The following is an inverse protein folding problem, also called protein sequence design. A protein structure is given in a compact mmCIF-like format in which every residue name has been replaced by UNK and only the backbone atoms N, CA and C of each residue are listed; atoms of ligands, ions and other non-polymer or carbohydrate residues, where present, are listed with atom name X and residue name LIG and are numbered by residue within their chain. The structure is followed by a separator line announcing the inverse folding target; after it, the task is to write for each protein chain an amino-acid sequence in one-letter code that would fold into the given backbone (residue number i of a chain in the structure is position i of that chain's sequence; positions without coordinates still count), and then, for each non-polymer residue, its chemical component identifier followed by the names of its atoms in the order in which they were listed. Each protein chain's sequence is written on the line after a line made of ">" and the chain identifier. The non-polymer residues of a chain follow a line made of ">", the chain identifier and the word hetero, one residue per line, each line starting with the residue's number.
data_IF_953063875925
#
_entry.id   IF_953063875925
#
_cell.length_a   1.000
_cell.length_b   1.000
_cell.length_c   1.000
_cell.angle_alpha   90.00
_cell.angle_beta   90.00
_cell.angle_gamma   90.00
#
_symmetry.space_group_name_H-M   'P 1'
#
loop_
_entity.id
_entity.type
_entity.pdbx_description
1 polymer ?
#
# COMPACT_ATOMS: atom_id res chain seq x y z
N UNK A 1 -0.68 31.40 42.31
CA UNK A 1 -1.43 32.30 41.17
C UNK A 1 -0.41 31.35 40.02
N UNK A 2 -1.60 31.22 38.57
CA UNK A 2 -1.18 30.60 37.44
C UNK A 2 -0.38 31.53 36.43
N UNK A 3 0.87 31.45 36.07
CA UNK A 3 1.03 31.77 34.70
C UNK A 3 1.28 30.29 33.83
N UNK A 4 0.07 30.37 33.38
CA UNK A 4 0.11 29.21 31.77
C UNK A 4 0.77 30.08 30.65
N UNK A 5 0.68 29.41 29.42
CA UNK A 5 1.04 30.39 28.55
C UNK A 5 2.39 30.56 27.59
N UNK A 6 3.21 30.46 27.03
CA UNK A 6 3.39 29.96 26.51
C UNK A 6 4.29 28.69 25.70
N UNK A 7 4.08 27.15 25.59
CA UNK A 7 5.44 26.69 24.67
C UNK A 7 4.82 26.54 23.85
N UNK A 8 5.79 27.00 22.22
CA UNK A 8 5.54 27.23 20.73
C UNK A 8 4.42 26.39 19.89
N UNK A 9 3.25 26.59 19.78
CA UNK A 9 2.23 26.35 18.84
C UNK A 9 2.96 26.66 17.88
N UNK A 10 3.90 26.26 17.11
CA UNK A 10 4.12 26.35 15.35
C UNK A 10 4.07 25.18 14.43
N UNK A 11 2.92 24.81 14.63
CA UNK A 11 2.55 23.73 13.45
C UNK A 11 2.28 24.70 11.76
N UNK A 12 3.32 24.33 11.21
CA UNK A 12 3.08 24.67 9.64
C UNK A 12 2.22 24.50 8.63
N UNK A 13 0.87 24.65 9.49
CA UNK A 13 -0.61 24.39 8.54
C UNK A 13 -0.88 25.45 7.46
N UNK A 14 0.47 25.31 6.27
CA UNK A 14 -0.09 25.43 4.97
C UNK A 14 -1.60 24.97 4.85
N UNK A 15 -2.71 25.78 4.48
CA UNK A 15 -3.63 25.31 3.98
C UNK A 15 -4.10 23.85 3.19
N UNK A 16 -3.87 23.06 3.11
CA UNK A 16 -4.41 21.96 2.83
C UNK A 16 -5.21 21.33 2.53
N UNK A 17 -5.72 21.61 2.28
CA UNK A 17 -7.91 20.94 2.20
C UNK A 17 -7.96 19.74 1.95
N UNK A 18 -7.79 18.74 3.55
CA UNK A 18 -7.92 17.87 3.38
C UNK A 18 -9.12 17.40 3.01
N UNK A 19 -9.25 16.14 2.83
CA UNK A 19 -10.20 14.95 2.01
C UNK A 19 -11.26 14.86 3.18
N UNK A 20 -12.72 14.58 2.28
CA UNK A 20 -13.80 14.68 3.07
C UNK A 20 -13.72 13.89 4.39
N UNK A 21 -14.16 14.31 5.61
CA UNK A 21 -14.10 13.01 6.60
C UNK A 21 -12.46 13.29 7.45
N UNK A 22 -11.79 13.92 6.94
CA UNK A 22 -10.77 13.69 7.66
C UNK A 22 -10.00 15.11 8.54
N UNK A 23 -9.44 15.16 9.45
CA UNK A 23 -9.13 16.06 10.18
C UNK A 23 -7.56 16.07 10.51
N UNK A 24 -6.77 17.25 11.20
CA UNK A 24 -5.77 17.73 12.21
C UNK A 24 -5.82 16.35 13.34
N UNK A 25 -4.88 15.47 13.26
CA UNK A 25 -5.37 15.36 15.20
C UNK A 25 -5.21 16.48 16.06
N UNK A 26 -4.22 17.59 15.89
CA UNK A 26 -4.51 18.53 16.87
C UNK A 26 -5.48 19.91 16.85
N UNK A 27 -6.25 19.37 15.95
CA UNK A 27 -7.97 20.15 15.91
C UNK A 27 -8.94 19.57 17.04
N UNK A 28 -8.89 18.11 17.32
CA UNK A 28 -9.52 17.35 18.09
C UNK A 28 -9.06 16.87 19.21
N UNK A 29 -8.18 16.63 19.65
CA UNK A 29 -7.13 15.73 20.95
C UNK A 29 -5.40 17.17 20.69
N UNK A 30 -5.73 18.46 20.84
CA UNK A 30 -4.44 18.93 21.20
C UNK A 30 -3.86 18.94 22.69
N UNK A 31 -4.36 17.60 23.22
CA UNK A 31 -3.66 17.10 24.65
C UNK A 31 -2.70 16.23 24.14
N UNK A 32 -2.84 15.83 23.11
CA UNK A 32 -2.21 14.44 22.51
C UNK A 32 -0.33 15.03 22.05
N UNK A 33 0.35 14.59 22.59
CA UNK A 33 1.89 15.11 21.81
C UNK A 33 2.41 13.71 20.85
N UNK A 34 2.66 14.09 19.84
CA UNK A 34 2.89 13.96 18.26
C UNK A 34 4.44 13.71 17.86
N UNK A 35 4.56 12.45 17.52
CA UNK A 35 5.75 11.83 17.17
C UNK A 35 6.10 11.73 15.88
N UNK A 36 5.49 12.01 14.64
CA UNK A 36 5.37 11.38 13.21
C UNK A 36 6.91 10.79 12.86
N UNK A 37 6.81 9.32 12.72
CA UNK A 37 8.43 8.55 13.11
C UNK A 37 8.97 8.66 11.64
N UNK A 38 7.91 8.35 10.97
CA UNK A 38 8.16 8.32 8.99
C UNK A 38 8.29 9.41 8.52
N UNK A 39 7.88 10.43 9.32
CA UNK A 39 8.71 11.83 8.65
C UNK A 39 10.18 12.61 8.83
N UNK A 40 10.69 11.69 9.87
CA UNK A 40 11.99 12.01 10.38
C UNK A 40 13.05 10.67 9.73
N UNK A 41 14.32 10.40 10.45
CA UNK A 41 14.74 9.73 9.99
C UNK A 41 15.49 8.45 10.84
N UNK A 42 14.52 8.59 12.11
CA UNK A 42 14.95 8.21 13.30
C UNK A 42 13.33 6.89 12.87
N UNK A 43 14.05 5.61 12.08
CA UNK A 43 12.78 4.81 11.54
C UNK A 43 13.47 3.73 11.01
N UNK A 44 12.84 2.76 10.51
CA UNK A 44 13.55 1.42 10.20
C UNK A 44 13.83 1.43 8.56
N UNK A 45 13.43 2.80 7.77
CA UNK A 45 14.18 2.87 6.51
C UNK A 45 15.06 3.80 6.89
N UNK A 46 15.95 4.01 8.07
CA UNK A 46 17.20 5.02 8.14
C UNK A 46 16.82 6.50 7.34
N UNK A 47 15.84 6.78 7.06
CA UNK A 47 15.24 7.87 6.20
C UNK A 47 13.77 8.46 6.45
N UNK A 48 13.50 9.70 5.43
CA UNK A 48 12.35 10.18 5.91
C UNK A 48 11.31 9.58 4.57
N UNK A 49 10.63 9.09 5.26
CA UNK A 49 9.79 7.93 4.11
C UNK A 49 8.43 9.01 2.72
N UNK A 50 8.59 8.79 2.12
CA UNK A 50 7.88 9.67 0.71
C UNK A 50 6.37 9.11 0.90
N UNK A 51 5.89 10.56 1.20
CA UNK A 51 4.22 10.99 1.48
C UNK A 51 4.34 11.25 3.01
N UNK A 52 5.20 11.31 3.66
CA UNK A 52 4.78 12.17 5.21
C UNK A 52 6.08 13.11 5.39
N UNK A 53 5.31 14.34 4.25
CA UNK A 53 5.66 15.59 3.89
C UNK A 53 6.06 15.98 4.89
N UNK A 54 5.73 16.58 6.04
CA UNK A 54 5.22 17.22 6.97
C UNK A 54 4.80 16.28 8.50
N UNK A 55 5.45 16.77 10.07
CA UNK A 55 5.49 16.42 11.22
C UNK A 55 4.22 16.30 11.36
N UNK A 56 2.89 16.18 10.78
CA UNK A 56 1.54 16.32 11.44
C UNK A 56 0.81 15.26 11.17
N UNK A 57 0.05 14.57 11.89
CA UNK A 57 -0.77 13.61 11.47
C UNK A 57 -2.49 13.65 11.42
N UNK A 58 -2.97 13.31 10.42
CA UNK A 58 -3.71 13.63 9.51
C UNK A 58 -4.79 11.93 10.24
N UNK A 59 -5.83 11.99 10.74
CA UNK A 59 -6.81 11.14 11.30
C UNK A 59 -8.33 11.03 11.35
N UNK A 60 -8.56 9.82 11.93
CA UNK A 60 -9.47 10.04 12.93
C UNK A 60 -9.06 9.05 14.08
N UNK A 61 -8.30 10.05 14.72
CA UNK A 61 -7.46 9.32 16.14
C UNK A 61 -6.46 8.82 15.33
N UNK A 62 -4.58 8.21 16.13
CA UNK A 62 -3.75 8.71 17.03
C UNK A 62 -2.44 8.45 15.87
N UNK A 63 -1.13 9.34 16.61
CA UNK A 63 0.30 8.56 16.69
C UNK A 63 0.96 8.64 15.00
N UNK A 64 0.47 7.52 14.04
CA UNK A 64 0.56 7.29 12.99
C UNK A 64 -1.15 6.50 12.46
N UNK A 65 -1.86 7.90 11.47
CA UNK A 65 -3.01 7.03 11.59
C UNK A 65 -3.31 6.96 9.45
N UNK A 66 -3.09 7.90 8.87
CA UNK A 66 -3.18 7.90 7.32
C UNK A 66 -1.54 7.42 6.39
N UNK A 67 -1.91 6.36 6.40
CA UNK A 67 -0.63 5.99 5.70
C UNK A 67 -0.40 5.67 3.75
N UNK A 68 -0.25 6.79 3.39
CA UNK A 68 -0.35 6.62 1.45
C UNK A 68 0.35 5.19 1.37
N UNK A 69 -0.37 5.15 0.40
CA UNK A 69 -0.10 3.49 -0.43
C UNK A 69 1.32 3.77 -0.95
N UNK A 70 1.96 5.18 -1.65
CA UNK A 70 3.55 5.26 -2.13
C UNK A 70 4.23 4.86 -0.97
N UNK A 71 4.05 5.30 0.09
CA UNK A 71 4.82 4.71 2.10
C UNK A 71 4.84 3.22 1.95
N UNK A 72 3.63 2.82 1.03
CA UNK A 72 3.33 1.15 2.00
C UNK A 72 4.32 0.56 0.51
N UNK A 73 4.68 1.44 -0.57
CA UNK A 73 4.94 0.42 -2.10
C UNK A 73 6.79 1.10 -1.35
N UNK A 74 7.26 1.79 -0.92
CA UNK A 74 8.33 2.39 -0.52
C UNK A 74 8.91 0.93 0.64
N UNK A 75 8.36 0.55 1.62
CA UNK A 75 8.45 -0.51 2.51
C UNK A 75 8.53 -1.64 1.38
N UNK A 76 7.73 -2.04 0.32
CA UNK A 76 8.02 -3.58 0.03
C UNK A 76 9.10 -3.17 -1.24
N UNK A 77 9.26 -2.25 -1.55
CA UNK A 77 11.28 -1.34 -2.40
C UNK A 77 12.00 -1.85 -1.55
N UNK A 78 12.16 -1.31 -0.38
CA UNK A 78 12.88 -1.65 0.70
C UNK A 78 13.58 -3.22 1.10
N UNK A 79 12.06 -3.59 1.54
CA UNK A 79 12.12 -4.88 2.03
C UNK A 79 12.83 -5.70 0.66
N UNK A 80 12.99 -5.75 0.09
CA UNK A 80 13.19 -6.48 -1.38
C UNK A 80 14.78 -6.36 -2.16
N UNK A 81 15.55 -4.71 -1.04
CA UNK A 81 16.69 -4.65 -1.19
C UNK A 81 17.54 -5.44 -0.29
N UNK A 82 17.98 -6.49 -0.21
CA UNK A 82 18.35 -7.20 0.87
C UNK A 82 19.94 -6.66 1.19
N UNK A 83 20.55 -5.93 0.00
CA UNK A 83 21.81 -5.33 -0.08
C UNK A 83 21.81 -4.09 1.40
N UNK A 84 21.15 -3.14 1.44
CA UNK A 84 20.00 -2.46 2.38
C UNK A 84 20.25 -3.47 3.81
N UNK A 85 21.07 -3.00 4.79
CA UNK A 85 21.21 -3.82 5.93
C UNK A 85 21.34 -2.33 7.14
N UNK A 86 21.15 -1.39 6.78
CA UNK A 86 21.97 -0.43 7.96
C UNK A 86 20.89 -0.21 8.86
N UNK A 87 20.20 -0.69 9.05
CA UNK A 87 19.04 -0.22 10.25
C UNK A 87 18.53 -2.04 11.53
N UNK A 88 19.39 -3.54 10.36
CA UNK A 88 18.52 -4.44 10.85
C UNK A 88 19.18 -4.82 12.38
N UNK A 89 19.90 -4.59 12.82
CA UNK A 89 20.30 -4.78 14.58
C UNK A 89 19.29 -3.74 15.45
N UNK A 90 18.53 -3.24 14.54
CA UNK A 90 18.08 -1.77 15.87
C UNK A 90 16.57 -2.36 15.72
N UNK A 91 15.91 -3.03 14.06
CA UNK A 91 14.38 -2.48 14.34
C UNK A 91 14.34 -4.63 13.66
N UNK A 92 14.74 -5.37 13.41
CA UNK A 92 14.85 -6.54 12.65
C UNK A 92 15.92 -7.62 12.75
N UNK A 93 16.75 -7.80 14.00
CA UNK A 93 17.79 -8.48 14.47
C UNK A 93 17.88 -9.51 13.90
N UNK A 94 16.93 -10.83 14.02
CA UNK A 94 16.67 -12.25 13.83
C UNK A 94 15.97 -12.14 12.75
N UNK A 95 15.27 -11.63 12.14
CA UNK A 95 14.72 -11.81 11.11
C UNK A 95 15.83 -11.36 9.58
N UNK A 96 15.57 -12.31 8.25
CA UNK A 96 15.56 -11.81 6.73
C UNK A 96 15.24 -10.53 6.38
N UNK A 97 15.97 -9.97 5.53
CA UNK A 97 14.59 -8.42 4.69
C UNK A 97 13.63 -8.71 4.61
N UNK A 98 14.20 -9.88 3.26
CA UNK A 98 13.18 -10.56 2.39
C UNK A 98 11.74 -11.48 2.92
N UNK A 99 12.20 -12.04 4.16
CA UNK A 99 10.94 -12.40 5.35
C UNK A 99 10.14 -11.81 6.02
N UNK A 100 10.34 -10.61 5.87
CA UNK A 100 9.40 -9.68 6.74
C UNK A 100 7.81 -9.57 5.87
N UNK A 101 7.84 -9.64 4.37
CA UNK A 101 6.55 -9.92 3.76
C UNK A 101 5.70 -11.30 4.86
N UNK A 102 6.09 -12.04 4.39
CA UNK A 102 6.03 -13.70 4.99
C UNK A 102 5.70 -13.90 6.63
N UNK A 103 6.77 -13.38 7.22
CA UNK A 103 6.38 -13.02 8.58
C UNK A 103 5.56 -11.80 8.95
N UNK A 104 4.97 -11.15 7.77
CA UNK A 104 3.45 -10.22 7.81
C UNK A 104 3.74 -8.75 8.79
N UNK A 105 5.08 -8.71 9.30
CA UNK A 105 5.49 -7.30 9.60
C UNK A 105 5.59 -5.54 8.57
N UNK A 106 5.31 -6.46 7.38
CA UNK A 106 5.23 -5.42 6.17
C UNK A 106 3.96 -5.67 5.35
N UNK A 107 3.29 -5.44 5.16
CA UNK A 107 1.91 -5.70 4.25
C UNK A 107 1.78 -4.98 2.71
N UNK A 108 1.34 -5.21 2.09
CA UNK A 108 1.20 -5.05 0.68
C UNK A 108 -0.32 -4.00 0.67
N UNK A 109 -0.99 -4.37 1.54
CA UNK A 109 -2.53 -3.65 1.95
C UNK A 109 -2.48 -3.22 3.24
N UNK A 110 -2.30 -2.10 3.68
CA UNK A 110 -2.09 -1.61 5.23
C UNK A 110 -3.51 -1.19 5.70
N UNK A 111 -3.36 -1.27 6.86
CA UNK A 111 -4.76 -0.77 7.90
C UNK A 111 -4.71 0.52 7.64
N UNK A 112 -3.27 1.46 7.93
CA UNK A 112 -3.49 3.03 7.89
C UNK A 112 -3.53 3.66 6.55
N UNK A 113 -3.95 2.78 5.29
CA UNK A 113 -4.03 3.23 4.21
C UNK A 113 -5.86 3.50 4.12
N UNK A 114 -6.80 2.86 5.32
CA UNK A 114 -7.84 3.46 5.31
C UNK A 114 -7.83 4.53 6.78
N UNK A 115 -7.24 5.19 7.19
CA UNK A 115 -7.18 5.96 8.32
C UNK A 115 -7.46 5.55 9.31
N UNK A 116 -7.99 4.25 9.31
CA UNK A 116 -8.60 3.84 11.01
C UNK A 116 -7.94 2.87 11.78
N UNK A 117 -6.90 2.77 11.48
CA UNK A 117 -5.47 2.20 12.21
C UNK A 117 -4.75 3.18 12.10
N UNK A 118 -3.90 2.47 13.74
CA UNK A 118 -2.92 3.47 14.51
C UNK A 118 -1.81 2.56 15.42
N UNK A 119 -0.69 2.97 15.55
CA UNK A 119 0.33 2.95 15.71
C UNK A 119 0.79 3.43 16.84
N UNK A 120 1.07 2.81 18.27
CA UNK A 120 0.45 3.85 19.59
C UNK A 120 1.46 3.54 21.04
N UNK A 121 1.69 4.14 21.62
CA UNK A 121 2.52 3.89 22.61
C UNK A 121 1.48 4.66 24.67
N UNK A 122 2.15 4.22 25.15
CA UNK A 122 1.60 5.38 26.58
C UNK A 122 3.03 5.57 27.13
N UNK A 123 2.44 6.73 27.49
CA UNK A 123 3.54 7.82 28.28
C UNK A 123 2.81 7.81 29.96
N UNK A 124 4.20 8.03 30.71
CA UNK A 124 3.69 9.01 32.04
C UNK A 124 3.65 10.03 32.06
N UNK A 125 2.38 10.57 32.35
CA UNK A 125 2.24 11.82 32.24
C UNK A 125 3.21 12.82 32.71
N UNK A 126 4.07 12.17 34.61
CA UNK A 126 4.72 13.14 35.19
C UNK A 126 6.35 12.95 35.10
N UNK A 127 6.62 11.30 34.28
CA UNK A 127 7.99 11.69 33.62
C UNK A 127 8.20 11.83 32.85
N UNK A 128 7.36 11.96 31.47
CA UNK A 128 7.31 12.28 30.04
C UNK A 128 7.91 10.88 29.76
N UNK A 129 8.42 9.79 30.38
CA UNK A 129 8.85 8.56 29.49
C UNK A 129 7.50 7.13 28.84
N UNK A 130 7.88 7.17 28.29
CA UNK A 130 7.10 5.77 27.62
C UNK A 130 7.27 4.58 28.43
N UNK A 131 6.10 4.05 28.86
CA UNK A 131 5.91 2.89 29.76
C UNK A 131 6.59 1.48 28.90
N UNK A 132 7.26 0.66 29.70
CA UNK A 132 8.07 -0.29 29.49
C UNK A 132 7.34 -1.53 28.44
N UNK A 133 7.20 -1.61 27.19
CA UNK A 133 6.97 -2.43 26.48
C UNK A 133 7.31 -3.74 25.87
N UNK A 134 8.46 -3.85 26.56
CA UNK A 134 9.11 -5.17 26.23
C UNK A 134 10.15 -4.99 24.93
N UNK A 135 9.30 -4.29 23.89
CA UNK A 135 10.01 -3.72 22.75
C UNK A 135 9.88 -2.59 22.48
N UNK A 136 10.09 -1.40 21.58
CA UNK A 136 9.97 -0.14 20.52
C UNK A 136 8.90 -1.13 19.72
N UNK A 137 8.49 0.33 19.73
CA UNK A 137 7.65 0.24 18.02
C UNK A 137 8.69 0.03 16.94
N UNK A 138 7.61 -0.45 15.63
CA UNK A 138 8.49 -1.09 14.42
C UNK A 138 10.14 -2.23 14.61
N UNK A 139 9.39 -2.75 15.99
CA UNK A 139 10.55 -4.21 16.15
C UNK A 139 10.04 -5.12 15.75
N UNK A 140 9.91 -5.63 14.43
CA UNK A 140 9.81 -6.84 13.35
C UNK A 140 10.53 -7.87 13.90
N UNK A 141 10.00 -8.62 15.09
CA UNK A 141 10.39 -9.86 15.60
C UNK A 141 9.27 -10.41 16.76
N UNK A 142 9.19 -11.47 16.58
CA UNK A 142 8.25 -12.55 17.59
C UNK A 142 7.88 -11.85 19.14
N UNK A 143 9.06 -11.51 20.01
CA UNK A 143 8.78 -10.46 20.98
C UNK A 143 8.00 -9.34 20.92
N UNK A 144 7.50 -8.82 19.76
CA UNK A 144 6.76 -7.77 19.57
C UNK A 144 5.40 -8.26 19.51
N UNK A 145 5.03 -9.70 19.87
CA UNK A 145 3.81 -9.79 19.54
C UNK A 145 3.17 -9.80 21.00
N UNK A 146 2.12 -9.10 20.81
CA UNK A 146 1.40 -8.49 22.06
C UNK A 146 0.87 -9.72 23.27
N UNK A 147 1.15 -10.81 22.99
CA UNK A 147 0.58 -12.00 24.08
C UNK A 147 2.24 -12.58 24.33
N UNK A 148 3.10 -12.11 24.01
CA UNK A 148 4.63 -12.90 24.01
C UNK A 148 5.07 -13.12 25.15
N UNK A 149 5.20 -14.51 25.48
CA UNK A 149 5.41 -15.10 26.83
C UNK A 149 7.25 -14.77 27.19
N UNK A 150 8.08 -13.89 26.71
CA UNK A 150 9.47 -14.09 26.82
C UNK A 150 10.00 -12.95 27.15
N UNK A 151 9.01 -11.53 27.07
CA UNK A 151 9.27 -10.48 27.18
C UNK A 151 9.02 -10.18 28.68
N UNK A 152 9.06 -9.10 29.72
CA UNK A 152 9.63 -8.68 31.15
C UNK A 152 8.05 -8.79 31.62
N UNK A 153 7.78 -9.30 32.75
CA UNK A 153 6.28 -9.10 33.35
C UNK A 153 5.40 -7.60 33.82
N UNK A 154 6.42 -6.48 33.56
CA UNK A 154 5.65 -5.14 33.72
C UNK A 154 5.83 -4.49 32.27
N UNK A 155 6.50 -5.31 30.95
CA UNK A 155 5.85 -4.88 29.63
C UNK A 155 4.75 -6.13 29.57
N UNK A 156 4.40 -6.98 30.23
CA UNK A 156 3.33 -8.17 29.81
C UNK A 156 1.90 -7.41 30.26
N UNK A 157 1.86 -6.91 31.44
CA UNK A 157 1.21 -6.05 32.40
C UNK A 157 0.29 -4.57 31.48
N UNK A 158 1.36 -3.69 30.90
CA UNK A 158 1.78 -2.53 30.35
C UNK A 158 0.77 -2.90 28.34
N UNK A 159 1.56 -4.38 28.08
CA UNK A 159 0.44 -4.73 26.71
C UNK A 159 -0.72 -4.77 26.96
N UNK A 160 -1.13 -5.50 27.82
CA UNK A 160 -2.34 -6.13 28.57
C UNK A 160 -3.11 -4.77 28.27
N UNK A 161 -2.66 -3.74 29.37
CA UNK A 161 -4.07 -2.74 30.00
C UNK A 161 -4.01 -2.26 28.94
N UNK A 162 -3.29 -1.60 28.04
CA UNK A 162 -3.37 -0.79 26.78
C UNK A 162 -4.13 -1.53 26.01
N UNK A 163 -3.53 -2.73 25.20
CA UNK A 163 -4.62 -3.45 24.91
C UNK A 163 -6.04 -3.24 25.26
N UNK A 164 -6.38 -3.05 26.45
CA UNK A 164 -7.87 -3.36 27.22
C UNK A 164 -8.41 -2.11 26.80
N UNK A 165 -7.30 -0.79 26.96
CA UNK A 165 -7.91 0.15 27.10
C UNK A 165 -8.28 0.48 26.01
N UNK A 166 -7.64 0.34 24.24
CA UNK A 166 -8.07 0.29 23.43
C UNK A 166 -9.48 -0.53 22.89
N UNK A 167 -9.57 -1.62 23.25
CA UNK A 167 -10.25 -2.55 23.19
C UNK A 167 -11.92 -1.67 23.72
N UNK A 168 -11.62 -1.15 24.46
CA UNK A 168 -12.67 -0.62 25.54
C UNK A 168 -13.32 0.99 24.46
N UNK A 169 -12.38 1.34 23.77
CA UNK A 169 -12.86 2.37 22.97
C UNK A 169 -12.57 2.17 21.75
N UNK A 170 -13.55 0.36 21.30
CA UNK A 170 -14.01 0.11 20.15
C UNK A 170 -12.60 -0.05 18.75
N UNK A 171 -11.34 -0.30 20.09
CA UNK A 171 -10.43 -0.79 18.33
C UNK A 171 -10.12 -2.37 18.60
N UNK A 172 -9.71 -2.86 17.89
CA UNK A 172 -8.83 -4.32 17.92
C UNK A 172 -7.33 -4.27 17.46
N UNK A 173 -6.64 -5.04 18.17
CA UNK A 173 -4.98 -5.32 18.32
C UNK A 173 -5.13 -5.94 17.34
N UNK A 174 -3.83 -5.85 16.85
CA UNK A 174 -3.05 -6.72 15.64
C UNK A 174 -2.08 -7.43 16.49
N UNK A 175 -2.12 -9.04 17.00
CA UNK A 175 -1.77 -9.69 17.76
C UNK A 175 -0.06 -10.12 17.51
N UNK A 176 0.48 -9.45 16.51
CA UNK A 176 1.93 -9.52 16.23
C UNK A 176 2.65 -8.25 16.53
N UNK A 177 1.85 -7.06 16.85
CA UNK A 177 2.61 -5.89 16.94
C UNK A 177 1.70 -5.21 17.97
N UNK A 178 2.55 -5.33 19.20
CA UNK A 178 1.82 -4.53 20.57
C UNK A 178 0.79 -3.28 20.46
N UNK A 179 1.79 -2.32 19.50
CA UNK A 179 1.21 -1.00 19.32
C UNK A 179 0.28 -0.76 18.44
N UNK A 180 0.08 -1.85 17.67
CA UNK A 180 -1.08 -1.50 16.44
C UNK A 180 -2.14 -1.64 16.59
N UNK A 181 -3.33 -1.06 15.99
CA UNK A 181 -5.02 -1.17 16.44
C UNK A 181 -5.78 -0.73 15.19
N UNK A 182 -6.75 -1.15 15.23
CA UNK A 182 -7.57 -0.88 13.77
C UNK A 182 -8.90 -0.91 14.86
N UNK A 183 -9.63 0.45 14.40
CA UNK A 183 -11.44 1.01 14.86
C UNK A 183 -12.04 -0.73 13.88
N UNK A 184 -12.95 -1.01 15.07
CA UNK A 184 -13.68 -2.44 14.65
C UNK A 184 -14.92 -1.90 13.56
N UNK A 185 -15.39 -0.53 13.87
CA UNK A 185 -16.30 -0.55 12.96
C UNK A 185 -15.51 0.87 12.29
N UNK A 186 -14.72 0.67 11.37
CA UNK A 186 -14.33 1.67 10.76
C UNK A 186 -14.83 2.24 9.25
N UNK A 187 -14.96 3.66 9.54
CA UNK A 187 -16.09 4.17 8.44
C UNK A 187 -15.82 3.98 7.06
N UNK A 188 -13.97 3.17 6.25
CA UNK A 188 -13.67 3.32 5.49
C UNK A 188 -13.41 1.48 5.56
N UNK A 189 -13.96 0.56 4.94
CA UNK A 189 -13.92 -0.90 5.26
C UNK A 189 -13.04 -1.24 4.68
N UNK A 190 -12.54 -2.91 5.18
CA UNK A 190 -11.55 -3.62 4.46
C UNK A 190 -12.22 -4.14 3.27
N UNK A 191 -12.31 -2.88 1.89
CA UNK A 191 -12.57 -3.57 0.70
C UNK A 191 -11.51 -2.87 -0.41
N UNK A 192 -11.20 -3.64 -1.31
CA UNK A 192 -10.37 -2.68 -2.57
C UNK A 192 -10.55 -1.14 -2.49
N UNK A 193 -11.90 -0.41 -2.39
CA UNK A 193 -11.72 1.34 -2.98
C UNK A 193 -11.64 1.62 -2.12
N UNK A 194 -11.53 1.56 -0.83
CA UNK A 194 -11.50 2.18 0.55
C UNK A 194 -9.87 2.63 0.83
N UNK A 195 -8.86 2.67 -0.23
CA UNK A 195 -7.78 2.41 0.11
C UNK A 195 -7.40 3.89 -0.95
N UNK A 196 -6.64 4.95 0.11
CA UNK A 196 -6.41 6.43 -0.58
C UNK A 196 -5.06 6.72 -1.10
N UNK A 197 -5.35 6.31 -2.53
CA UNK A 197 -4.17 7.10 -2.90
C UNK A 197 -4.04 8.33 -4.00
N UNK A 198 -3.84 9.26 -3.51
CA UNK A 198 -3.06 10.47 -4.93
C UNK A 198 -1.87 10.78 -4.86
N UNK A 199 -0.81 11.11 -5.65
CA UNK A 199 -1.40 11.94 -7.14
C UNK A 199 -1.39 11.60 -8.26
N UNK A 200 -1.28 10.50 -8.62
CA UNK A 200 -1.49 9.82 -9.90
C UNK A 200 -2.86 10.73 -10.83
N UNK A 201 -3.84 10.61 -10.09
CA UNK A 201 -4.77 11.01 -10.84
C UNK A 201 -4.98 12.90 -11.27
N UNK A 202 -4.02 13.20 -9.70
CA UNK A 202 -4.02 14.89 -10.04
C UNK A 202 -2.85 14.98 -10.89
N UNK A 203 -1.86 14.39 -11.24
CA UNK A 203 -0.64 14.77 -11.87
C UNK A 203 -0.40 14.25 -13.18
N UNK A 204 -1.22 12.99 -13.68
CA UNK A 204 -1.36 12.26 -15.18
C UNK A 204 -2.49 12.51 -15.69
N UNK A 205 -3.89 13.00 -15.08
CA UNK A 205 -5.00 13.27 -15.45
C UNK A 205 -5.09 13.41 -17.35
N UNK A 206 -4.00 14.91 -16.96
CA UNK A 206 -3.92 15.48 -18.42
C UNK A 206 -2.80 14.53 -19.49
N UNK A 207 -2.15 14.08 -18.83
CA UNK A 207 -1.09 13.03 -19.88
C UNK A 207 -1.99 11.75 -20.60
N UNK A 208 -2.74 11.16 -19.43
CA UNK A 208 -3.69 10.58 -19.87
C UNK A 208 -4.53 11.16 -20.88
N UNK A 209 -5.29 12.00 -20.88
CA UNK A 209 -5.82 12.31 -21.94
C UNK A 209 -5.40 12.94 -23.29
N UNK A 210 -4.28 13.43 -23.26
CA UNK A 210 -2.97 13.35 -23.53
C UNK A 210 -2.67 12.31 -24.69
N UNK A 211 -2.42 11.26 -24.18
CA UNK A 211 -2.31 9.65 -24.85
C UNK A 211 -3.60 9.51 -25.05
N UNK A 212 -4.64 9.60 -24.99
CA UNK A 212 -5.76 9.07 -25.38
C UNK A 212 -6.34 9.67 -26.85
N UNK A 213 -6.19 11.01 -26.97
CA UNK A 213 -5.99 11.67 -27.92
C UNK A 213 -4.83 11.84 -29.14
N UNK A 214 -4.22 10.99 -28.82
CA UNK A 214 -2.87 10.71 -29.35
C UNK A 214 -2.12 11.66 -29.64
N UNK A 215 -1.90 12.84 -28.98
CA UNK A 215 -1.39 14.06 -28.92
C UNK A 215 0.45 13.51 -28.13
N UNK A 216 0.16 12.17 -27.76
CA UNK A 216 1.88 11.91 -27.37
C UNK A 216 2.35 10.81 -28.08
N UNK A 217 1.81 10.53 -29.70
CA UNK A 217 2.30 10.01 -30.51
C UNK A 217 3.80 9.85 -30.36
N UNK A 218 4.90 10.46 -30.62
CA UNK A 218 6.36 10.50 -30.89
C UNK A 218 7.03 10.01 -29.99
N UNK A 219 5.80 9.03 -28.84
CA UNK A 219 6.36 8.40 -27.58
C UNK A 219 6.38 7.09 -28.08
N UNK A 220 5.82 6.55 -29.27
CA UNK A 220 5.32 5.30 -29.79
C UNK A 220 6.89 5.13 -30.41
N UNK A 221 7.73 5.77 -30.64
CA UNK A 221 9.21 6.21 -31.17
C UNK A 221 10.57 5.60 -30.55
N UNK A 222 10.30 5.71 -29.37
CA UNK A 222 11.59 5.10 -28.71
C UNK A 222 11.03 3.80 -27.21
N UNK A 223 12.01 3.28 -27.02
CA UNK A 223 11.81 2.15 -25.90
C UNK A 223 11.38 2.28 -24.78
N UNK A 224 11.60 3.54 -23.56
CA UNK A 224 10.87 4.44 -22.84
C UNK A 224 10.04 4.75 -23.03
N UNK A 225 9.58 5.83 -24.24
CA UNK A 225 8.38 6.17 -24.75
C UNK A 225 7.01 5.73 -24.63
N UNK A 226 7.62 4.49 -25.15
CA UNK A 226 6.37 3.15 -25.63
C UNK A 226 6.12 2.49 -24.10
N UNK A 227 6.50 2.02 -23.47
CA UNK A 227 6.54 1.98 -21.72
C UNK A 227 5.88 2.83 -21.28
N UNK A 228 6.15 4.30 -21.45
CA UNK A 228 5.40 5.31 -20.76
C UNK A 228 4.12 5.30 -21.03
N UNK A 229 3.61 5.09 -22.31
CA UNK A 229 2.22 5.16 -23.32
C UNK A 229 1.67 3.46 -22.21
N UNK A 230 2.58 2.65 -22.01
CA UNK A 230 1.70 1.35 -21.39
C UNK A 230 1.88 1.38 -19.90
N UNK A 231 2.17 2.07 -19.50
CA UNK A 231 2.12 2.20 -18.01
C UNK A 231 0.68 3.16 -17.66
N UNK A 232 0.60 4.22 -18.27
CA UNK A 232 -0.33 5.31 -18.43
C UNK A 232 -1.78 4.79 -19.02
N UNK A 233 -1.55 3.36 -19.98
CA UNK A 233 -3.08 2.96 -20.58
C UNK A 233 -3.36 1.42 -19.97
N UNK A 234 -2.09 1.08 -18.35
CA UNK A 234 -2.37 -0.07 -17.89
C UNK A 234 -2.49 -0.35 -16.47
N UNK A 235 -1.45 0.39 -16.06
CA UNK A 235 -1.29 0.63 -14.66
C UNK A 235 -1.46 2.10 -13.58
N UNK A 236 -1.75 3.46 -14.34
CA UNK A 236 -2.59 4.43 -14.10
C UNK A 236 -3.93 4.32 -14.28
N UNK A 237 -4.63 3.46 -15.74
CA UNK A 237 -5.83 3.68 -15.62
C UNK A 237 -6.68 2.80 -14.19
N UNK A 238 -5.93 1.69 -14.04
CA UNK A 238 -6.51 1.09 -12.91
C UNK A 238 -6.68 1.87 -11.58
N UNK A 239 -5.56 2.98 -11.43
CA UNK A 239 -5.34 3.91 -10.46
C UNK A 239 -5.99 5.31 -10.65
N UNK A 240 -6.64 5.91 -11.48
CA UNK A 240 -7.02 6.57 -11.67
C UNK A 240 -8.70 6.57 -11.61
N UNK A 241 -9.37 5.50 -11.94
CA UNK A 241 -10.41 5.17 -12.20
C UNK A 241 -11.15 3.50 -11.79
N UNK A 242 -10.55 3.51 -10.89
CA UNK A 242 -10.59 2.10 -9.67
C UNK A 242 -12.42 2.10 -9.91
N UNK A 243 -12.66 1.01 -9.91
CA UNK A 243 -14.22 0.98 -9.39
C UNK A 243 -15.13 1.67 -10.46
N UNK A 244 -14.34 1.74 -11.71
CA UNK A 244 -15.26 2.00 -13.32
C UNK A 244 -15.02 1.06 -14.05
N UNK A 245 -15.62 1.16 -15.05
CA UNK A 245 -15.45 0.66 -16.55
C UNK A 245 -13.89 1.33 -17.28
N UNK A 246 -13.55 2.47 -16.62
CA UNK A 246 -12.82 3.26 -17.09
C UNK A 246 -11.55 2.79 -16.76
N UNK A 247 -11.21 2.06 -16.00
CA UNK A 247 -10.29 1.16 -15.68
C UNK A 247 -9.55 0.41 -16.29
N UNK A 248 -10.38 0.06 -17.45
CA UNK A 248 -9.94 -1.41 -18.64
C UNK A 248 -10.12 -0.55 -19.76
N UNK A 249 -10.99 0.36 -19.82
CA UNK A 249 -10.98 1.37 -21.37
C UNK A 249 -9.78 1.12 -22.08
N UNK A 250 -8.65 1.57 -21.67
CA UNK A 250 -7.23 1.07 -22.72
C UNK A 250 -6.49 -0.11 -22.60
N UNK A 251 -6.85 -1.36 -21.95
CA UNK A 251 -6.05 -2.48 -22.00
C UNK A 251 -5.76 -2.97 -23.49
N UNK A 252 -6.67 -2.72 -24.61
CA UNK A 252 -6.47 -3.01 -25.70
C UNK A 252 -5.61 -2.64 -26.71
N UNK A 253 -5.24 -0.81 -25.97
CA UNK A 253 -4.45 -0.11 -26.44
C UNK A 253 -2.82 -0.09 -25.83
N UNK A 254 -2.79 -0.66 -24.47
CA UNK A 254 -1.54 -1.16 -24.01
C UNK A 254 -0.92 -2.30 -24.15
N UNK A 255 -1.84 -3.43 -24.60
CA UNK A 255 -1.85 -4.35 -24.95
C UNK A 255 -0.80 -4.63 -26.71
N UNK A 256 -1.46 -3.06 -27.32
CA UNK A 256 -1.59 -3.27 -28.80
C UNK A 256 0.00 -2.44 -28.78
N UNK A 257 0.36 -1.26 -28.10
CA UNK A 257 1.87 -0.75 -27.50
C UNK A 257 3.04 -2.14 -27.03
N UNK A 258 2.42 -2.74 -26.14
CA UNK A 258 3.57 -3.83 -25.73
C UNK A 258 3.89 -4.82 -26.87
N UNK A 259 2.61 -5.32 -27.33
CA UNK A 259 3.42 -6.14 -28.72
C UNK A 259 4.06 -5.26 -29.90
N UNK A 260 3.77 -3.91 -30.02
CA UNK A 260 4.91 -3.57 -30.85
C UNK A 260 5.96 -3.13 -30.30
N UNK A 261 6.58 -3.00 -29.28
CA UNK A 261 7.57 -2.97 -28.16
C UNK A 261 8.58 -4.28 -29.02
N UNK A 262 7.89 -5.06 -28.11
CA UNK A 262 8.17 -6.46 -28.16
C UNK A 262 8.78 -6.81 -30.13
N UNK A 263 8.02 -6.57 -31.15
CA UNK A 263 8.07 -6.58 -32.47
C UNK A 263 9.41 -5.64 -32.95
N UNK A 264 9.25 -4.81 -32.21
CA UNK A 264 10.80 -4.09 -32.48
C UNK A 264 11.99 -4.43 -31.89
N UNK A 265 11.64 -5.30 -30.54
CA UNK A 265 12.67 -5.93 -29.93
C UNK A 265 13.18 -4.77 -28.70
N UNK A 266 12.44 -3.52 -28.54
CA UNK A 266 12.28 -2.47 -27.14
C UNK A 266 13.26 -3.36 -26.03
N UNK A 267 11.75 -4.42 -26.30
CA UNK A 267 11.86 -5.18 -24.79
C UNK A 267 13.17 -5.76 -24.35
N UNK A 268 13.93 -6.07 -25.14
CA UNK A 268 15.38 -6.30 -24.89
C UNK A 268 16.70 -4.89 -23.93
N UNK A 269 16.25 -4.14 -24.72
CA UNK A 269 16.77 -3.06 -24.62
C UNK A 269 16.47 -2.17 -22.77
N UNK A 270 15.23 -2.45 -23.06
CA UNK A 270 14.99 -1.81 -21.40
C UNK A 270 15.28 -2.64 -19.91
N UNK A 271 15.56 -1.74 -18.92
CA UNK A 271 16.25 -2.24 -17.97
C UNK A 271 14.97 -3.45 -17.85
N UNK A 272 15.69 -4.28 -16.67
CA UNK A 272 15.13 -5.75 -16.74
C UNK A 272 13.81 -5.56 -15.03
N UNK A 273 13.86 -4.60 -14.15
CA UNK A 273 12.97 -4.21 -13.44
C UNK A 273 12.07 -3.31 -14.13
N UNK A 274 12.05 -3.12 -15.15
CA UNK A 274 10.85 -2.69 -15.73
C UNK A 274 10.14 -2.96 -16.91
N UNK A 275 10.57 -4.22 -17.92
CA UNK A 275 10.16 -5.40 -18.49
C UNK A 275 8.85 -6.00 -18.39
N UNK A 276 8.85 -6.11 -16.99
CA UNK A 276 7.65 -6.55 -16.38
C UNK A 276 6.23 -5.64 -16.63
N UNK A 277 6.07 -3.96 -16.79
CA UNK A 277 5.38 -3.20 -17.01
C UNK A 277 4.92 -3.15 -18.62
N UNK A 278 5.69 -3.56 -19.23
CA UNK A 278 5.77 -3.77 -20.45
C UNK A 278 5.10 -5.06 -20.67
N UNK A 279 4.99 -6.35 -19.90
CA UNK A 279 4.43 -7.65 -20.25
C UNK A 279 3.36 -7.61 -19.19
N UNK A 280 2.86 -6.64 -18.45
CA UNK A 280 1.24 -7.11 -17.59
C UNK A 280 0.14 -6.59 -18.68
N UNK A 281 0.16 -5.68 -19.53
CA UNK A 281 -1.04 -6.08 -21.00
C UNK A 281 -1.46 -7.43 -21.38
N UNK A 282 -0.22 -8.00 -21.58
CA UNK A 282 -0.38 -9.45 -21.76
C UNK A 282 -1.52 -10.94 -21.27
N UNK A 283 -0.91 -10.45 -19.60
CA UNK A 283 -1.70 -10.77 -18.50
C UNK A 283 -3.20 -10.19 -18.45
N UNK A 284 -3.20 -8.89 -18.20
CA UNK A 284 -4.65 -8.39 -18.06
C UNK A 284 -5.52 -8.22 -19.48
N UNK A 285 -4.93 -9.18 -20.46
CA UNK A 285 -5.99 -9.36 -21.61
C UNK A 285 -6.74 -10.50 -21.80
N UNK A 286 -8.06 -10.16 -22.00
CA UNK A 286 -9.25 -11.47 -21.86
C UNK A 286 -9.31 -12.26 -23.55
N UNK A 287 -8.35 -12.42 -23.86
CA UNK A 287 -7.50 -13.54 -24.57
C UNK A 287 -6.00 -14.76 -23.93
N UNK A 288 -7.01 -15.90 -24.56
CA UNK A 288 -5.66 -16.49 -24.13
C UNK A 288 -4.65 -16.94 -24.78
N UNK A 289 -4.30 -16.60 -25.97
CA UNK A 289 -2.91 -16.88 -26.53
C UNK A 289 -2.22 -15.72 -26.09
N UNK A 290 -2.60 -14.55 -25.76
CA UNK A 290 -2.22 -13.11 -25.21
C UNK A 290 -1.63 -13.41 -23.22
N UNK A 291 -2.19 -14.06 -22.76
CA UNK A 291 -2.16 -14.68 -21.58
C UNK A 291 -0.81 -15.64 -21.43
N UNK A 292 -1.44 -17.09 -23.13
CA UNK A 292 0.20 -17.43 -22.63
C UNK A 292 1.43 -16.90 -22.78
N UNK A 293 1.22 -15.58 -23.90
CA UNK A 293 2.50 -15.48 -24.35
C UNK A 293 3.05 -14.40 -22.70
N UNK A 294 1.76 -14.09 -21.80
CA UNK A 294 2.20 -13.08 -20.51
C UNK A 294 2.98 -14.36 -19.82
N UNK A 295 2.35 -15.36 -19.63
CA UNK A 295 2.94 -16.33 -18.73
C UNK A 295 4.42 -16.50 -18.97
N UNK A 296 4.85 -16.66 -20.64
CA UNK A 296 6.00 -16.73 -21.16
C UNK A 296 7.30 -15.63 -21.06
N UNK A 297 6.58 -14.32 -20.40
CA UNK A 297 7.35 -13.37 -20.38
C UNK A 297 7.71 -12.35 -19.18
N UNK A 298 6.30 -12.66 -18.21
CA UNK A 298 6.46 -12.65 -16.78
C UNK A 298 7.38 -13.52 -15.96
N UNK A 299 7.55 -15.12 -16.36
CA UNK A 299 7.99 -15.71 -15.48
C UNK A 299 9.42 -15.75 -15.20
N UNK A 300 9.59 -14.55 -14.48
CA UNK A 300 11.01 -14.87 -14.32
C UNK A 300 11.22 -14.36 -12.43
N UNK A 301 10.34 -14.74 -11.94
CA UNK A 301 10.05 -14.68 -10.45
C UNK A 301 9.32 -15.53 -10.28
N UNK A 302 9.16 -16.32 -9.32
CA UNK A 302 7.67 -17.39 -8.58
C UNK A 302 6.38 -16.33 -8.59
N UNK A 303 6.91 -15.59 -7.84
CA UNK A 303 5.69 -14.23 -7.37
C UNK A 303 4.70 -13.89 -9.45
N UNK A 304 5.13 -13.80 -10.12
CA UNK A 304 5.27 -12.91 -11.27
C UNK A 304 4.86 -14.42 -12.29
N UNK A 305 5.17 -15.12 -12.13
CA UNK A 305 5.16 -16.67 -12.57
C UNK A 305 3.89 -16.79 -12.41
N UNK A 306 3.36 -16.95 -11.43
CA UNK A 306 2.33 -17.73 -10.45
C UNK A 306 0.70 -16.73 -10.54
N UNK A 307 1.13 -15.27 -10.30
CA UNK A 307 0.11 -14.85 -10.85
C UNK A 307 -0.34 -14.82 -12.60
N UNK A 308 0.66 -14.77 -13.70
CA UNK A 308 0.61 -14.75 -15.04
C UNK A 308 -0.18 -16.98 -15.58
N UNK A 309 0.32 -17.28 -14.21
CA UNK A 309 -0.32 -18.69 -14.21
C UNK A 309 -1.94 -18.49 -13.72
N UNK A 310 -2.05 -18.06 -13.14
CA UNK A 310 -3.42 -17.27 -12.22
C UNK A 310 -4.31 -17.28 -13.45
N UNK A 311 -4.11 -16.11 -13.86
CA UNK A 311 -4.61 -15.24 -15.08
C UNK A 311 -5.15 -16.05 -15.95
N UNK A 312 -4.42 -16.84 -16.64
CA UNK A 312 -4.38 -17.47 -17.99
C UNK A 312 -5.26 -18.92 -17.59
N UNK A 313 -5.40 -19.45 -15.93
CA UNK A 313 -6.48 -20.50 -15.83
C UNK A 313 -7.40 -20.12 -15.87
N UNK A 314 -7.59 -18.52 -15.95
CA UNK A 314 -8.77 -17.68 -15.61
C UNK A 314 -9.80 -17.15 -16.82
N UNK A 315 -8.90 -17.23 -17.76
CA UNK A 315 -9.06 -16.53 -18.95
C UNK A 315 -9.54 -18.12 -19.77
N UNK A 316 -8.66 -19.14 -19.45
CA UNK A 316 -9.02 -20.65 -19.79
C UNK A 316 -10.03 -21.39 -19.69
N UNK A 317 -10.18 -20.91 -18.59
CA UNK A 317 -11.52 -21.32 -18.05
C UNK A 317 -13.21 -20.52 -18.56
N UNK A 318 -13.19 -19.37 -18.48
CA UNK A 318 -14.07 -18.32 -18.85
C UNK A 318 -14.14 -17.26 -20.02
N UNK A 319 -13.04 -17.69 -20.80
CA UNK A 319 -12.95 -17.06 -21.76
C UNK A 319 -12.60 -15.25 -21.34
N UNK A 320 -12.99 -14.71 -20.22
CA UNK A 320 -12.98 -13.79 -19.38
C UNK A 320 -12.38 -13.53 -18.16
N UNK A 321 -12.75 -12.55 -17.30
CA UNK A 321 -11.91 -12.37 -15.86
C UNK A 321 -13.57 -12.36 -15.52
N UNK A 322 -14.50 -13.35 -14.66
CA UNK A 322 -15.57 -12.68 -14.25
C UNK A 322 -15.53 -11.76 -13.43
N UNK A 323 -14.48 -11.20 -12.52
CA UNK A 323 -14.76 -10.53 -11.59
C UNK A 323 -14.93 -9.01 -12.79
N UNK A 324 -14.47 -8.80 -13.38
CA UNK A 324 -14.91 -7.82 -14.38
C UNK A 324 -16.33 -7.67 -14.94
N UNK A 325 -17.13 -8.78 -14.58
CA UNK A 325 -18.37 -8.46 -14.91
C UNK A 325 -19.47 -7.74 -14.48
N UNK A 326 -19.67 -7.44 -13.25
CA UNK A 326 -20.48 -6.19 -13.19
C UNK A 326 -19.83 -4.74 -13.14
N UNK A 327 -18.92 -4.08 -13.38
CA UNK A 327 -17.99 -3.50 -13.29
C UNK A 327 -18.12 -3.01 -15.02
N UNK A 328 -18.32 -4.18 -15.81
CA UNK A 328 -18.61 -4.02 -17.47
C UNK A 328 -19.99 -4.22 -17.69
N UNK A 329 -20.41 -4.37 -16.64
CA UNK A 329 -22.35 -4.68 -17.04
C UNK A 329 -22.58 -5.71 -17.80
N UNK A 330 -21.65 -7.06 -17.29
CA UNK A 330 -22.28 -8.26 -17.93
C UNK A 330 -22.94 -9.02 -17.03
N UNK A 331 -23.13 -9.90 -17.58
CA UNK A 331 -24.38 -11.23 -16.83
C UNK A 331 -22.73 -11.99 -17.09
N UNK A 332 -23.20 -12.74 -15.57
CA UNK A 332 -22.37 -13.26 -15.56
C UNK A 332 -22.84 -14.90 -15.57
N UNK A 333 -22.36 -16.73 -15.60
CA UNK A 333 -22.98 -17.37 -15.69
C UNK A 333 -22.82 -18.08 -14.25
N UNK A 334 -24.14 -19.37 -13.98
CA UNK A 334 -23.98 -19.98 -12.84
C UNK A 334 -22.42 -20.41 -12.19
N UNK A 335 -21.54 -20.81 -13.59
CA UNK A 335 -20.10 -21.41 -12.68
C UNK A 335 -18.89 -20.15 -12.52
N UNK A 336 -19.79 -19.00 -13.20
CA UNK A 336 -18.59 -17.61 -13.34
C UNK A 336 -19.35 -17.04 -11.46
N UNK A 337 -19.86 -17.23 -11.12
CA UNK A 337 -20.91 -16.72 -9.69
C UNK A 337 -20.51 -17.87 -8.76
N UNK A 338 -20.34 -19.30 -8.83
CA UNK A 338 -19.89 -19.81 -8.32
C UNK A 338 -17.97 -19.87 -7.60
N UNK A 339 -17.74 -19.85 -9.05
CA UNK A 339 -16.03 -19.26 -9.09
C UNK A 339 -15.80 -18.26 -8.07
N UNK A 340 -16.60 -16.98 -7.99
CA UNK A 340 -16.57 -15.44 -7.36
C UNK A 340 -16.32 -15.99 -6.20
N UNK A 341 -17.20 -16.70 -5.62
CA UNK A 341 -17.35 -17.08 -4.10
C UNK A 341 -15.87 -18.02 -3.21
N UNK A 342 -14.79 -18.10 -4.05
CA UNK A 342 -13.60 -19.04 -3.99
C UNK A 342 -12.72 -17.85 -4.08
N UNK A 343 -11.35 -18.59 -3.16
CA UNK A 343 -10.29 -17.70 -2.61
C UNK A 343 -9.58 -17.70 -4.44
N UNK A 344 -8.62 -16.59 -4.36
CA UNK A 344 -8.22 -16.05 -6.00
C UNK A 344 -9.33 -15.99 -7.08
N UNK A 345 -10.64 -15.29 -6.89
CA UNK A 345 -11.23 -14.82 -7.80
C UNK A 345 -11.38 -14.22 -8.72
N UNK A 346 -10.81 -12.45 -7.46
CA UNK A 346 -10.77 -11.04 -8.33
C UNK A 346 -8.97 -11.15 -7.83
N UNK A 347 -8.53 -10.18 -8.29
CA UNK A 347 -6.86 -9.60 -8.46
C UNK A 347 -7.18 -8.11 -7.77
#
# INVERSE_FOLDING_TARGET
>A
MSNSNNLAYNTNKDNYKLPEGFTYLSDIAPEIEQYVMYAKKDNFLGNKVNGYEKEVIICFKVFDAYRHQRAVNHFKEWSLDASDQIVKANYYPNINKKDLFDKGYIALLSGHSRGSTVDLTIIDISSKEELEMGTKIDFMDELSHTENPDISSEAKKNRLMFRLIMEKYGFENYSKEWWHFTLKDEPFKRKPEDHFDFPIRKNFIDTYSKALEGKLKSWEESEEGILALVIIFDQFSRNMFRDSPQAFATDQKALNLAKQAIAKGWDKELKQEYKQFLYMPFMHSENLEDNEMGVKLLGKTEENQRYAVMHRDIIKRFGRFPHRNNILNRSSTEEEVEFLKQKNSSF
#
